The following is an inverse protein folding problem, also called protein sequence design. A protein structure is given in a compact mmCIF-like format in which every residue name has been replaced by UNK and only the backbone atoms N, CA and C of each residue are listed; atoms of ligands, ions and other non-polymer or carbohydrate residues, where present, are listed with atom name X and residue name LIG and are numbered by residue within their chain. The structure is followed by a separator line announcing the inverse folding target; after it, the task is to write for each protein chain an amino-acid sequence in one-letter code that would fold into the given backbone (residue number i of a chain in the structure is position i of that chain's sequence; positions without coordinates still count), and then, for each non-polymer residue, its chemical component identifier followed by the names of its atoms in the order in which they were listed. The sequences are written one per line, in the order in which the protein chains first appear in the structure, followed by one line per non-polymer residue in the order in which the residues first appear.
data_IF_946077854410
#
_entry.id   IF_946077854410
#
_cell.length_a   1.000
_cell.length_b   1.000
_cell.length_c   1.000
_cell.angle_alpha   90.00
_cell.angle_beta   90.00
_cell.angle_gamma   90.00
#
_symmetry.space_group_name_H-M   'P 1'
#
loop_
_entity.id
_entity.type
_entity.pdbx_description
1 polymer ?
#
# COMPACT_ATOMS: atom_id res chain seq x y z
N UNK A 1 -3.05 19.49 5.98
CA UNK A 1 -3.26 18.87 6.99
C UNK A 1 -5.16 18.38 7.66
N UNK A 2 -6.61 18.55 6.61
CA UNK A 2 -7.28 18.71 6.92
C UNK A 2 -7.81 17.11 7.45
N UNK A 3 -6.77 16.10 6.05
CA UNK A 3 -7.22 14.60 6.49
C UNK A 3 -6.94 14.01 7.87
N UNK A 4 -5.46 14.52 8.27
CA UNK A 4 -4.69 14.32 9.14
C UNK A 4 -5.27 13.54 10.67
N UNK A 5 -5.49 14.67 10.90
CA UNK A 5 -6.67 14.58 12.23
C UNK A 5 -7.67 12.98 12.35
N UNK A 6 -8.48 13.18 11.21
CA UNK A 6 -9.19 11.96 11.11
C UNK A 6 -8.17 10.72 10.54
N UNK A 7 -7.62 10.81 10.17
CA UNK A 7 -6.27 10.01 10.01
C UNK A 7 -5.85 8.93 11.32
N UNK A 8 -5.44 9.67 11.84
CA UNK A 8 -5.07 9.34 12.95
C UNK A 8 -5.58 8.83 14.20
N UNK A 9 -6.98 9.81 14.22
CA UNK A 9 -8.10 9.08 14.94
C UNK A 9 -8.87 7.73 14.92
N UNK A 10 -8.73 7.72 13.83
CA UNK A 10 -9.22 6.25 12.95
C UNK A 10 -8.56 5.19 13.01
N UNK A 11 -7.40 5.46 12.84
CA UNK A 11 -6.16 4.59 12.86
C UNK A 11 -5.51 4.26 14.94
N UNK A 12 -5.54 5.34 15.24
CA UNK A 12 -6.15 4.59 17.00
C UNK A 12 -7.14 3.91 17.04
N UNK A 13 -8.33 3.47 16.37
CA UNK A 13 -9.71 2.58 16.70
C UNK A 13 -9.09 1.67 16.12
N UNK A 14 -9.17 1.45 14.83
CA UNK A 14 -9.00 0.04 14.58
C UNK A 14 -7.28 -0.61 13.58
N UNK A 15 -6.66 0.32 13.42
CA UNK A 15 -4.90 0.15 13.10
C UNK A 15 -4.13 -0.45 14.30
N UNK A 16 -3.99 -1.92 13.86
CA UNK A 16 -2.45 -2.69 14.59
C UNK A 16 -2.90 -2.62 16.32
N UNK A 17 -4.10 -3.13 16.57
CA UNK A 17 -4.44 -2.71 17.78
C UNK A 17 -3.53 -3.54 18.65
N UNK A 18 -3.21 -3.01 20.10
CA UNK A 18 -2.65 -4.08 20.70
C UNK A 18 -1.20 -4.25 20.95
N UNK A 19 -0.65 -3.79 19.77
CA UNK A 19 1.03 -3.54 19.26
C UNK A 19 1.47 -1.88 19.07
N UNK A 20 2.97 -2.04 19.21
CA UNK A 20 3.64 -0.93 19.60
C UNK A 20 3.53 -0.79 18.32
N UNK A 21 3.65 1.13 17.98
CA UNK A 21 3.65 1.55 16.87
C UNK A 21 4.00 3.16 16.61
N UNK A 22 4.91 3.32 15.78
CA UNK A 22 5.74 4.69 16.12
C UNK A 22 5.24 5.59 14.29
N UNK A 23 4.75 7.00 14.40
CA UNK A 23 3.73 7.10 13.61
C UNK A 23 4.70 8.26 12.68
N UNK A 24 5.31 8.07 11.33
CA UNK A 24 6.14 8.88 10.88
C UNK A 24 5.39 9.90 9.65
N UNK A 25 4.85 10.92 10.24
CA UNK A 25 4.47 11.50 9.90
C UNK A 25 5.20 13.21 8.80
N UNK A 26 5.17 12.69 7.36
CA UNK A 26 6.05 13.55 6.53
C UNK A 26 5.68 15.15 6.64
N UNK A 27 6.04 16.10 6.82
CA UNK A 27 5.18 17.31 6.61
C UNK A 27 6.63 18.41 6.35
N UNK A 28 6.00 19.59 5.98
CA UNK A 28 6.70 20.66 5.63
C UNK A 28 6.40 21.41 6.63
N UNK A 29 5.04 21.16 7.48
CA UNK A 29 3.90 22.08 8.69
C UNK A 29 3.99 21.37 9.38
N UNK A 30 5.21 21.41 10.79
CA UNK A 30 5.78 20.44 12.01
C UNK A 30 4.21 20.89 12.83
N UNK A 31 4.32 22.05 12.72
CA UNK A 31 3.04 22.92 14.08
C UNK A 31 2.24 23.02 14.10
N UNK A 32 1.51 22.04 12.48
CA UNK A 32 0.29 22.06 12.13
C UNK A 32 -0.05 20.63 12.57
N UNK A 33 0.94 19.24 12.73
CA UNK A 33 0.42 18.07 12.96
C UNK A 33 -0.51 18.13 14.24
N UNK A 34 -1.60 17.33 14.51
CA UNK A 34 -2.58 17.46 15.21
C UNK A 34 -2.14 16.93 16.69
N UNK A 35 -2.50 17.42 17.93
CA UNK A 35 -2.08 16.16 19.27
C UNK A 35 -3.43 15.45 19.54
N UNK A 36 -3.09 14.68 19.06
CA UNK A 36 -4.04 13.32 19.45
C UNK A 36 -4.04 12.60 21.09
N UNK A 37 -4.93 11.71 21.34
CA UNK A 37 -4.30 10.89 22.36
C UNK A 37 -4.34 9.72 22.03
N UNK A 38 -2.98 9.05 22.13
CA UNK A 38 -2.46 7.67 21.80
C UNK A 38 -2.68 6.54 22.29
N UNK A 39 -3.08 5.58 22.51
CA UNK A 39 -2.72 4.29 22.83
C UNK A 39 -1.56 4.21 23.66
N UNK A 40 -1.44 2.68 24.66
CA UNK A 40 0.04 2.77 25.18
C UNK A 40 0.85 1.99 24.19
N UNK A 41 1.95 2.17 24.33
CA UNK A 41 2.97 2.10 23.44
C UNK A 41 3.21 2.16 21.57
N UNK A 42 2.28 3.28 21.49
CA UNK A 42 2.44 4.15 20.43
C UNK A 42 3.02 5.36 20.28
N UNK A 43 3.34 6.11 19.54
CA UNK A 43 4.25 7.45 19.38
C UNK A 43 4.02 8.47 17.65
N UNK A 44 3.78 9.64 17.94
CA UNK A 44 4.17 10.34 16.87
C UNK A 44 5.40 10.81 16.44
N UNK A 45 6.19 10.59 15.33
CA UNK A 45 7.01 10.86 15.27
C UNK A 45 7.20 11.93 13.22
N UNK A 46 7.22 12.96 14.18
CA UNK A 46 6.87 14.14 12.97
C UNK A 46 8.55 14.72 12.48
N UNK A 47 8.20 14.06 10.86
CA UNK A 47 9.43 14.37 9.86
C UNK A 47 9.40 15.63 8.86
N UNK A 48 10.28 16.47 9.62
CA UNK A 48 9.98 17.78 8.54
C UNK A 48 10.71 17.29 7.23
N UNK A 49 9.95 17.85 6.55
CA UNK A 49 10.17 17.84 5.15
C UNK A 49 11.05 18.53 4.29
N UNK A 50 11.15 19.10 3.11
CA UNK A 50 11.07 20.24 2.40
C UNK A 50 9.84 20.38 1.84
N UNK A 51 9.41 21.16 1.22
CA UNK A 51 7.73 21.89 0.76
C UNK A 51 8.26 22.03 -0.94
N UNK A 52 7.45 20.96 -1.58
CA UNK A 52 7.56 21.27 -2.81
C UNK A 52 6.65 21.96 -3.55
N UNK A 53 6.77 22.58 -4.96
CA UNK A 53 6.22 23.51 -5.77
C UNK A 53 5.00 22.95 -6.68
N UNK A 54 4.69 21.44 -6.67
CA UNK A 54 3.94 20.74 -7.18
C UNK A 54 3.42 19.66 -6.81
N UNK A 55 2.23 19.06 -7.10
CA UNK A 55 1.82 17.87 -6.11
C UNK A 55 2.42 16.83 -7.07
N UNK A 56 3.09 16.81 -8.33
CA UNK A 56 3.58 16.00 -9.05
C UNK A 56 5.35 15.57 -8.34
N UNK A 57 5.72 16.56 -7.96
CA UNK A 57 6.52 17.06 -7.49
C UNK A 57 6.81 15.90 -5.69
N UNK A 58 5.76 16.30 -5.40
CA UNK A 58 5.75 15.37 -3.83
C UNK A 58 5.73 13.67 -3.47
N UNK A 59 4.82 13.96 -5.40
CA UNK A 59 4.73 12.14 -5.46
C UNK A 59 5.96 11.54 -5.50
N UNK A 60 6.51 12.50 -6.63
CA UNK A 60 8.37 11.89 -7.18
C UNK A 60 9.56 11.32 -6.10
N UNK A 61 9.08 12.47 -4.87
CA UNK A 61 10.18 12.28 -4.34
C UNK A 61 9.71 11.47 -2.45
N UNK A 62 8.30 11.40 -2.62
CA UNK A 62 7.98 10.29 -1.97
C UNK A 62 8.56 9.00 -2.09
N UNK A 63 8.77 8.08 -2.78
CA UNK A 63 9.53 7.09 -2.94
C UNK A 63 10.85 7.09 -1.85
N UNK A 64 11.61 8.36 -2.83
CA UNK A 64 13.11 8.94 -2.11
C UNK A 64 13.11 9.12 -0.03
N UNK A 65 12.27 9.78 0.04
CA UNK A 65 11.85 10.11 1.40
C UNK A 65 11.91 8.54 1.94
N UNK A 66 11.14 8.24 1.39
CA UNK A 66 10.60 6.91 2.51
C UNK A 66 11.96 5.85 2.12
N UNK A 67 12.98 5.75 1.40
CA UNK A 67 14.58 4.80 1.27
C UNK A 67 15.34 5.41 2.17
N UNK A 68 15.43 6.87 2.13
CA UNK A 68 16.31 7.80 3.03
C UNK A 68 16.03 7.51 4.65
N UNK A 69 14.66 7.27 4.83
CA UNK A 69 14.40 7.24 6.15
C UNK A 69 14.82 5.77 6.49
N UNK A 70 14.08 5.05 5.65
CA UNK A 70 14.63 3.98 6.10
C UNK A 70 16.05 3.70 6.03
N UNK A 71 17.14 4.17 5.62
CA UNK A 71 18.41 3.74 5.60
C UNK A 71 18.80 5.02 7.23
N UNK A 72 18.27 5.96 7.47
CA UNK A 72 19.04 6.79 8.60
C UNK A 72 17.73 6.35 9.60
N UNK A 73 17.30 5.77 9.47
CA UNK A 73 15.85 5.79 11.11
C UNK A 73 15.43 4.37 11.08
N UNK A 74 14.27 4.06 10.40
CA UNK A 74 13.57 3.04 10.06
C UNK A 74 13.88 1.66 10.75
N UNK A 75 15.53 0.94 10.09
CA UNK A 75 15.91 -0.22 10.21
C UNK A 75 16.06 -0.36 11.73
N UNK A 76 16.36 0.59 12.48
CA UNK A 76 16.72 0.77 14.05
C UNK A 76 15.12 0.46 14.85
N UNK A 77 14.33 1.00 14.59
CA UNK A 77 12.88 1.67 15.18
C UNK A 77 11.63 0.72 14.89
N UNK A 78 11.53 -0.05 13.88
CA UNK A 78 10.38 -0.75 13.28
C UNK A 78 10.87 -2.07 12.72
N UNK A 79 9.86 -3.36 12.26
CA UNK A 79 9.94 -4.66 11.70
C UNK A 79 10.02 -4.28 10.49
N UNK A 80 8.78 -3.42 10.57
CA UNK A 80 7.37 -3.48 9.22
C UNK A 80 7.18 -2.31 9.49
N UNK A 81 6.88 -1.51 7.49
CA UNK A 81 6.36 -0.38 7.18
C UNK A 81 5.22 -0.56 6.26
N UNK A 82 4.46 0.20 6.75
CA UNK A 82 2.52 0.34 5.87
C UNK A 82 2.71 1.53 5.92
N UNK A 83 2.81 1.84 3.46
CA UNK A 83 2.85 2.97 3.83
C UNK A 83 1.69 3.44 3.03
N UNK A 84 0.59 4.71 3.70
CA UNK A 84 -0.60 4.66 3.30
C UNK A 84 -0.41 6.67 2.96
N UNK A 85 -1.54 6.79 1.89
CA UNK A 85 -1.85 8.02 1.80
C UNK A 85 -2.88 8.48 3.00
N UNK A 86 -2.55 9.91 3.25
CA UNK A 86 -3.16 10.65 4.22
C UNK A 86 -4.68 10.53 4.08
N UNK A 87 -5.28 10.89 2.87
CA UNK A 87 -6.40 11.07 2.58
C UNK A 87 -7.87 10.05 3.04
N UNK A 88 -6.93 8.32 3.52
CA UNK A 88 -7.72 7.27 3.69
C UNK A 88 -8.30 7.72 4.93
N UNK A 89 -9.32 6.64 5.36
CA UNK A 89 -10.00 6.87 6.79
C UNK A 89 -9.99 5.08 7.21
N UNK A 90 -9.45 5.11 8.48
CA UNK A 90 -9.76 3.77 8.89
C UNK A 90 -11.39 3.65 9.66
N UNK A 91 -11.78 2.28 8.76
CA UNK A 91 -13.57 2.55 8.95
C UNK A 91 -13.94 0.50 10.19
N UNK A 92 -12.61 -0.18 10.15
CA UNK A 92 -12.97 -1.33 10.31
C UNK A 92 -11.63 -2.09 10.65
N UNK A 93 -11.53 -3.06 10.86
CA UNK A 93 -10.36 -3.83 11.90
C UNK A 93 -8.95 -3.84 10.51
N UNK A 94 -7.92 -2.97 10.91
CA UNK A 94 -6.50 -3.71 10.07
C UNK A 94 -5.65 -4.34 11.25
N UNK A 95 -5.13 -5.00 11.05
CA UNK A 95 -4.28 -5.92 12.10
C UNK A 95 -3.08 -6.54 11.48
N UNK A 96 -2.60 -7.36 12.48
CA UNK A 96 -1.26 -8.18 11.56
C UNK A 96 -1.46 -8.96 10.66
N UNK A 97 -2.79 -9.32 10.19
CA UNK A 97 -3.45 -9.86 8.97
C UNK A 97 -2.80 -9.48 7.76
N UNK A 98 -2.43 -7.92 7.44
CA UNK A 98 -1.95 -7.59 6.27
C UNK A 98 -0.68 -7.56 6.15
N UNK A 99 0.15 -8.18 7.08
CA UNK A 99 1.72 -7.97 7.52
C UNK A 99 2.66 -9.28 6.51
N UNK A 100 3.47 -9.04 5.91
CA UNK A 100 4.07 -10.02 5.47
C UNK A 100 5.46 -9.37 4.57
N UNK A 101 6.52 -10.30 4.20
CA UNK A 101 7.38 -9.20 3.71
C UNK A 101 7.75 -8.03 3.04
N UNK A 102 6.46 -8.66 1.68
CA UNK A 102 5.99 -7.31 0.64
C UNK A 102 5.04 -7.61 1.00
N UNK A 103 3.65 -6.74 1.03
CA UNK A 103 2.13 -6.64 0.70
C UNK A 103 1.74 -5.48 -0.03
N UNK A 104 1.06 -5.66 -0.59
CA UNK A 104 -0.02 -4.66 -1.59
C UNK A 104 -1.44 -5.02 -2.09
N UNK A 105 -2.14 -3.87 -2.27
CA UNK A 105 -3.38 -3.43 -2.26
C UNK A 105 -3.82 -3.98 -3.44
N UNK A 106 -4.73 -4.38 -3.87
CA UNK A 106 -5.98 -4.23 -5.22
C UNK A 106 -6.57 -3.02 -5.39
N UNK A 107 -6.33 -2.54 -6.28
CA UNK A 107 -6.82 -1.04 -6.86
C UNK A 107 -8.16 -1.17 -6.79
N UNK A 108 -9.38 -0.48 -6.36
CA UNK A 108 -10.65 -1.20 -5.59
C UNK A 108 -11.61 -0.42 -7.09
N UNK A 109 -10.99 0.58 -8.05
CA UNK A 109 -11.83 0.89 -9.48
C UNK A 109 -11.12 -0.75 -10.52
N UNK A 110 -10.56 -1.50 -10.05
CA UNK A 110 -9.78 -2.24 -10.84
C UNK A 110 -9.87 -4.17 -11.06
N UNK A 111 -10.25 -4.59 -9.43
CA UNK A 111 -9.84 -5.33 -9.21
C UNK A 111 -11.44 -6.19 -9.80
N UNK A 112 -12.00 -5.64 -10.39
CA UNK A 112 -13.20 -6.72 -11.43
C UNK A 112 -12.97 -6.64 -12.35
N UNK A 113 -12.14 -5.82 -13.29
CA UNK A 113 -11.90 -5.66 -14.86
C UNK A 113 -11.15 -6.08 -15.19
N UNK A 114 -11.24 -6.78 -16.50
CA UNK A 114 -10.22 -7.45 -17.33
C UNK A 114 -8.67 -7.04 -17.25
N UNK A 115 -7.36 -7.42 -17.16
CA UNK A 115 -5.77 -7.08 -16.57
C UNK A 115 -5.57 -6.56 -18.31
N UNK A 116 -6.18 -6.53 -19.30
CA UNK A 116 -5.91 -6.05 -20.58
C UNK A 116 -6.15 -4.44 -20.33
N UNK A 117 -6.60 -4.25 -19.62
CA UNK A 117 -7.71 -2.40 -19.76
C UNK A 117 -7.11 -2.00 -18.32
N UNK A 118 -6.00 -2.92 -17.51
CA UNK A 118 -5.30 -2.25 -16.51
C UNK A 118 -4.99 -0.73 -16.73
N UNK A 119 -4.96 0.49 -15.84
CA UNK A 119 -4.15 1.15 -16.42
C UNK A 119 -2.21 1.08 -16.05
N UNK A 120 -1.81 0.67 -16.73
CA UNK A 120 -0.68 0.44 -16.91
C UNK A 120 -0.10 1.65 -17.96
N UNK A 121 1.77 2.06 -17.32
CA UNK A 121 2.28 2.39 -18.59
C UNK A 121 2.82 1.84 -19.62
N UNK A 122 2.35 2.13 -20.92
CA UNK A 122 2.45 2.21 -22.13
C UNK A 122 3.39 2.59 -23.11
N UNK A 123 4.00 3.60 -22.94
CA UNK A 123 5.32 4.30 -23.70
C UNK A 123 6.17 2.79 -22.94
N UNK A 124 7.01 2.50 -24.07
CA UNK A 124 8.06 1.35 -24.08
C UNK A 124 9.25 2.07 -23.51
N UNK A 125 9.12 3.23 -23.49
CA UNK A 125 10.38 4.31 -23.21
C UNK A 125 10.77 4.61 -21.67
N UNK A 126 9.30 4.36 -21.18
CA UNK A 126 9.29 4.60 -19.59
C UNK A 126 9.79 3.46 -18.86
N UNK A 127 10.37 3.53 -17.83
CA UNK A 127 10.95 2.74 -17.00
C UNK A 127 9.41 1.27 -16.29
N UNK A 128 8.62 2.62 -16.10
CA UNK A 128 7.24 2.06 -15.47
C UNK A 128 6.53 1.10 -16.95
N UNK A 129 6.67 0.60 -17.82
CA UNK A 129 6.13 0.40 -19.04
C UNK A 129 5.85 -1.43 -18.80
N UNK A 130 4.19 -1.61 -18.87
CA UNK A 130 4.23 -2.93 -18.89
C UNK A 130 3.30 -3.39 -20.37
N UNK A 131 4.07 -4.75 -20.53
CA UNK A 131 3.72 -5.08 -22.28
C UNK A 131 1.94 -5.38 -21.63
N UNK A 132 1.05 -5.27 -23.20
CA UNK A 132 -0.21 -5.74 -23.13
C UNK A 132 -0.32 -7.35 -22.73
N UNK A 133 0.56 -7.98 -23.14
CA UNK A 133 0.48 -9.57 -22.48
C UNK A 133 1.17 -9.95 -20.75
N UNK A 134 1.50 -8.46 -20.26
CA UNK A 134 2.08 -8.91 -19.01
C UNK A 134 1.06 -8.45 -18.34
N UNK A 135 1.33 -8.76 -16.49
CA UNK A 135 0.62 -8.19 -15.38
C UNK A 135 -0.31 -9.20 -14.54
N UNK A 136 -0.32 -9.15 -13.55
CA UNK A 136 -1.76 -9.68 -12.27
C UNK A 136 -2.25 -9.05 -11.80
N UNK A 137 -2.28 -8.09 -11.15
CA UNK A 137 -2.97 -7.37 -10.60
C UNK A 137 -2.58 -5.78 -11.10
N UNK A 138 -3.72 -5.00 -10.58
CA UNK A 138 -3.04 -3.87 -10.86
C UNK A 138 -3.18 -3.02 -9.64
N UNK A 139 -2.24 -2.78 -8.57
CA UNK A 139 -1.59 -2.56 -7.56
C UNK A 139 -2.09 -1.35 -7.06
N UNK A 140 -2.58 -0.19 -5.90
CA UNK A 140 -3.03 0.65 -5.36
C UNK A 140 -1.75 1.46 -4.72
N UNK A 141 -1.11 2.10 -5.18
CA UNK A 141 0.01 3.37 -4.77
C UNK A 141 -0.63 3.47 -3.05
N UNK A 142 -2.12 3.65 -2.83
CA UNK A 142 -2.65 4.48 -1.76
C UNK A 142 -2.26 3.59 -0.69
N UNK A 143 -2.49 2.17 -0.27
CA UNK A 143 -1.63 1.52 0.72
C UNK A 143 -0.49 0.21 0.02
N UNK A 144 0.68 0.19 0.47
CA UNK A 144 1.53 -0.81 0.07
C UNK A 144 2.33 -1.05 1.54
N UNK A 145 2.81 -2.01 1.52
CA UNK A 145 3.96 -2.45 2.84
C UNK A 145 4.65 -3.56 3.11
N UNK A 146 5.57 -4.18 3.95
CA UNK A 146 6.27 -4.85 4.15
C UNK A 146 7.14 -5.00 5.40
N UNK A 147 8.47 -6.14 5.65
CA UNK A 147 9.68 -5.77 5.93
C UNK A 147 10.52 -4.64 5.51
N UNK A 148 11.33 -3.99 6.44
CA UNK A 148 11.94 -2.79 6.31
C UNK A 148 13.05 -2.96 4.89
N UNK A 149 13.90 -4.07 4.96
CA UNK A 149 14.15 -4.00 3.87
C UNK A 149 13.73 -4.31 2.71
N UNK A 150 12.31 -5.10 2.62
CA UNK A 150 11.79 -5.04 1.53
C UNK A 150 10.92 -3.24 1.00
N UNK A 151 11.15 -2.76 1.61
CA UNK A 151 10.06 -1.86 1.55
C UNK A 151 11.32 -0.77 0.72
N UNK A 152 12.47 -1.11 1.67
CA UNK A 152 13.79 -0.01 1.11
C UNK A 152 13.81 -0.54 -0.66
N UNK A 153 14.51 -1.49 -0.74
CA UNK A 153 14.11 -2.11 -2.02
C UNK A 153 13.38 -1.42 -2.75
N UNK A 154 11.91 -1.67 -3.08
CA UNK A 154 10.73 -1.25 -3.75
C UNK A 154 10.96 0.35 -4.13
N UNK A 155 10.86 0.63 -2.78
CA UNK A 155 10.53 2.69 -2.64
C UNK A 155 12.30 3.04 -3.75
N UNK A 156 13.28 2.16 -3.14
CA UNK A 156 14.55 3.14 -3.87
C UNK A 156 14.67 2.71 -5.22
N UNK A 157 14.13 1.46 -5.50
CA UNK A 157 14.01 1.16 -7.59
C UNK A 157 13.27 1.73 -8.10
N UNK A 158 12.18 1.81 -7.61
CA UNK A 158 10.82 3.21 -7.69
C UNK A 158 11.36 3.95 -8.00
N UNK A 159 12.21 4.97 -7.30
CA UNK A 159 12.93 6.34 -7.36
C UNK A 159 13.98 6.28 -8.24
N UNK A 160 14.43 5.37 -8.61
CA UNK A 160 15.67 5.00 -9.65
C UNK A 160 15.45 5.12 -10.94
N UNK A 161 13.99 4.43 -10.82
CA UNK A 161 13.20 4.32 -12.47
C UNK A 161 12.89 5.73 -12.51
N UNK A 162 12.00 6.25 -11.55
CA UNK A 162 11.14 7.73 -12.01
C UNK A 162 12.58 8.58 -12.15
N UNK A 163 13.77 8.42 -11.88
CA UNK A 163 14.96 9.96 -12.16
C UNK A 163 15.34 9.18 -13.47
N UNK A 164 15.29 7.92 -14.12
CA UNK A 164 15.70 7.46 -15.26
C UNK A 164 14.72 8.49 -16.13
N UNK A 165 13.23 8.20 -16.02
CA UNK A 165 12.29 8.32 -17.15
C UNK A 165 12.40 10.01 -16.67
N UNK A 166 12.31 10.97 -15.40
CA UNK A 166 12.89 12.14 -15.42
C UNK A 166 13.94 13.05 -16.71
N UNK A 167 15.20 11.92 -16.41
CA UNK A 167 16.42 12.13 -17.14
C UNK A 167 15.71 12.38 -18.76
N UNK A 168 14.94 11.33 -19.38
CA UNK A 168 14.74 11.23 -20.58
C UNK A 168 13.42 12.08 -20.98
N UNK A 169 12.69 12.97 -20.07
CA UNK A 169 11.51 13.86 -20.37
C UNK A 169 10.28 13.26 -20.41
N UNK A 170 10.26 11.92 -19.60
CA UNK A 170 9.10 11.01 -19.85
C UNK A 170 8.54 11.46 -17.66
N UNK A 171 7.30 11.18 -18.02
CA UNK A 171 6.70 11.24 -16.99
C UNK A 171 5.43 9.86 -17.00
N UNK A 172 5.80 8.81 -15.67
CA UNK A 172 4.65 7.93 -15.84
C UNK A 172 2.96 8.19 -16.20
N UNK A 173 1.85 7.36 -16.53
CA UNK A 173 0.76 7.45 -16.91
C UNK A 173 0.39 7.73 -15.33
N UNK A 174 0.50 6.90 -14.55
CA UNK A 174 0.32 7.18 -13.09
C UNK A 174 1.30 7.34 -12.49
N UNK A 175 2.26 8.16 -12.20
CA UNK A 175 3.56 8.45 -11.71
C UNK A 175 3.65 7.42 -10.69
N UNK A 176 4.28 7.30 -9.54
CA UNK A 176 5.09 5.80 -8.51
C UNK A 176 4.06 4.99 -8.83
N UNK A 177 2.39 4.77 -8.54
CA UNK A 177 1.89 3.58 -9.11
C UNK A 177 1.76 3.45 -10.11
N UNK A 178 2.46 3.78 -11.53
CA UNK A 178 3.24 2.98 -12.44
C UNK A 178 4.23 2.16 -12.40
N UNK A 179 5.57 2.80 -11.47
CA UNK A 179 6.96 2.09 -11.26
C UNK A 179 6.15 1.24 -10.17
N UNK A 180 5.32 1.48 -8.98
CA UNK A 180 5.09 0.47 -8.00
C UNK A 180 4.65 -0.86 -8.67
N UNK A 181 3.45 -0.51 -9.59
CA UNK A 181 3.19 -2.01 -10.72
C UNK A 181 3.88 -2.91 -11.34
N UNK A 182 5.04 -1.91 -11.78
CA UNK A 182 6.53 -2.47 -12.48
C UNK A 182 7.02 -3.44 -11.83
N UNK A 183 7.59 -2.71 -10.42
CA UNK A 183 8.17 -3.39 -9.80
C UNK A 183 7.64 -4.69 -9.31
N UNK A 184 6.51 -4.90 -9.12
CA UNK A 184 5.74 -5.68 -8.44
C UNK A 184 5.33 -6.60 -9.08
N UNK A 185 5.45 -6.84 -10.77
CA UNK A 185 5.63 -7.75 -11.55
C UNK A 185 6.31 -8.65 -11.54
N UNK A 186 8.08 -7.91 -11.30
CA UNK A 186 8.99 -8.73 -10.95
C UNK A 186 9.10 -9.35 -9.81
N UNK A 187 8.88 -8.24 -8.67
CA UNK A 187 8.98 -8.67 -7.28
C UNK A 187 7.75 -9.33 -6.79
N UNK A 188 7.46 -10.04 -6.67
CA UNK A 188 5.70 -10.42 -6.36
C UNK A 188 5.53 -9.93 -5.03
N UNK A 189 4.60 -9.54 -4.51
CA UNK A 189 4.31 -9.30 -3.25
C UNK A 189 4.13 -10.64 -2.61
N UNK A 190 4.55 -10.85 -1.37
CA UNK A 190 4.34 -11.80 -0.72
C UNK A 190 2.95 -12.30 0.18
N UNK A 191 1.92 -11.41 0.27
CA UNK A 191 0.31 -10.74 -0.01
C UNK A 191 0.11 -9.78 -0.59
N UNK A 192 -1.24 -10.28 -1.24
CA UNK A 192 -2.07 -9.14 -1.55
C UNK A 192 -3.32 -8.92 -0.93
N UNK A 193 -3.62 -7.78 -0.70
CA UNK A 193 -5.09 -7.44 0.48
C UNK A 193 -5.73 -7.33 -0.54
N UNK A 194 -6.70 -7.28 -0.50
CA UNK A 194 -8.24 -7.49 -1.11
C UNK A 194 -9.09 -5.69 -1.18
N UNK A 195 -9.76 -5.16 -2.07
CA UNK A 195 -10.03 -4.02 -2.11
C UNK A 195 -10.62 -3.25 -0.65
N UNK A 196 -11.45 -4.14 0.25
CA UNK A 196 -11.78 -3.78 1.84
C UNK A 196 -10.94 -3.04 2.19
N UNK A 197 -9.58 -3.17 2.21
CA UNK A 197 -8.62 -2.18 2.53
C UNK A 197 -8.53 -0.34 2.15
N UNK A 198 -8.63 -0.42 1.03
CA UNK A 198 -9.29 0.82 0.26
C UNK A 198 -10.13 1.39 -0.43
N UNK A 199 -11.04 1.27 0.15
CA UNK A 199 -12.32 1.27 -0.28
C UNK A 199 -12.86 2.03 -0.23
N UNK A 200 -13.24 3.03 -1.75
CA UNK A 200 -13.92 4.43 -1.88
C UNK A 200 -15.61 3.79 -2.19
N UNK A 201 -16.53 4.68 -1.05
CA UNK A 201 -17.58 4.49 -1.10
C UNK A 201 -18.66 4.80 -2.27
N UNK A 202 -17.85 6.39 -3.24
CA UNK A 202 -18.95 6.65 -4.24
C UNK A 202 -18.71 6.15 -5.59
N UNK A 203 -17.03 5.74 -6.05
CA UNK A 203 -16.88 4.77 -6.76
C UNK A 203 -16.99 3.80 -7.34
N UNK A 204 -17.24 2.79 -5.39
CA UNK A 204 -16.76 1.78 -5.87
C UNK A 204 -18.13 0.93 -5.39
N UNK A 205 -18.91 1.39 -4.81
CA UNK A 205 -20.48 1.45 -4.89
C UNK A 205 -21.40 1.35 -6.02
N UNK A 206 -21.00 2.14 -7.25
CA UNK A 206 -21.51 2.16 -7.97
C UNK A 206 -20.72 0.50 -8.90
N UNK A 207 -19.61 0.14 -8.67
CA UNK A 207 -18.94 -0.95 -9.30
C UNK A 207 -19.78 -1.68 -8.31
N UNK A 208 -20.20 -2.01 -7.27
CA UNK A 208 -20.76 -2.67 -6.14
C UNK A 208 -22.63 -3.03 -7.27
N UNK A 209 -23.20 -1.44 -7.12
CA UNK A 209 -24.28 -1.56 -7.26
C UNK A 209 -24.88 -2.44 -9.00
N UNK A 210 -23.62 -2.52 -10.01
CA UNK A 210 -23.76 -2.82 -11.37
C UNK A 210 -24.10 -4.37 -11.26
N UNK A 211 -24.21 -5.07 -10.27
CA UNK A 211 -24.82 -6.42 -10.61
C UNK A 211 -23.87 -7.21 -11.81
N UNK A 212 -23.01 -7.86 -11.28
CA UNK A 212 -22.31 -9.10 -12.71
C UNK A 212 -22.67 -9.98 -12.24
N UNK A 213 -23.76 -10.26 -12.63
CA UNK A 213 -24.75 -11.58 -12.75
C UNK A 213 -23.56 -12.69 -13.30
N UNK A 214 -23.17 -13.71 -12.32
CA UNK A 214 -22.20 -14.23 -12.71
C UNK A 214 -20.99 -14.50 -12.17
N UNK A 215 -20.48 -13.32 -11.04
CA UNK A 215 -19.26 -13.35 -10.32
C UNK A 215 -19.26 -14.60 -8.80
N UNK A 216 -18.39 -15.14 -8.65
CA UNK A 216 -18.53 -16.83 -8.00
C UNK A 216 -18.81 -16.36 -6.38
N UNK A 217 -18.54 -14.97 -5.84
CA UNK A 217 -18.24 -14.42 -4.49
C UNK A 217 -19.99 -14.33 -4.12
N UNK A 218 -20.58 -15.02 -2.99
CA UNK A 218 -21.79 -14.88 -2.69
C UNK A 218 -22.09 -13.13 -1.47
N UNK A 219 -22.53 -12.08 -1.81
CA UNK A 219 -22.19 -10.85 -1.40
C UNK A 219 -22.81 -10.88 -0.38
N UNK A 220 -22.65 -11.79 0.64
CA UNK A 220 -22.49 -11.01 2.41
C UNK A 220 -21.56 -11.03 3.00
N UNK A 221 -20.08 -11.48 2.50
CA UNK A 221 -19.86 -11.74 3.01
C UNK A 221 -18.03 -11.46 1.83
N UNK A 222 -18.00 -10.56 1.76
CA UNK A 222 -16.19 -10.37 1.75
C UNK A 222 -16.07 -9.95 3.30
N UNK A 223 -15.20 -11.41 3.69
CA UNK A 223 -14.56 -11.33 4.45
C UNK A 223 -12.94 -11.60 3.85
N UNK A 224 -12.03 -10.48 4.16
CA UNK A 224 -11.04 -10.28 4.20
C UNK A 224 -10.31 -11.28 3.28
N UNK A 225 -10.31 -11.20 2.12
CA UNK A 225 -9.45 -12.00 0.96
C UNK A 225 -8.24 -11.61 1.14
N UNK A 226 -7.57 -12.33 1.69
CA UNK A 226 -5.78 -11.65 2.15
C UNK A 226 -5.29 -13.40 1.19
N UNK A 227 -4.49 -12.64 -0.29
CA UNK A 227 -4.40 -13.77 -1.23
C UNK A 227 -2.50 -14.18 -1.11
N UNK A 228 -2.22 -14.97 -0.63
CA UNK A 228 -0.51 -14.89 -0.36
C UNK A 228 0.44 -15.80 -1.56
N UNK A 229 0.62 -15.17 -2.28
CA UNK A 229 1.84 -15.46 -3.31
C UNK A 229 3.04 -16.94 -2.88
N UNK A 230 2.74 -18.01 -3.34
CA UNK A 230 4.00 -18.89 -3.14
C UNK A 230 4.90 -18.74 -4.11
N UNK A 231 6.30 -18.49 -3.30
CA UNK A 231 7.45 -18.13 -4.54
C UNK A 231 7.92 -19.48 -4.98
N UNK A 232 7.68 -19.55 -6.37
CA UNK A 232 7.57 -20.51 -7.41
C UNK A 232 6.74 -20.63 -8.64
N UNK A 233 6.61 -19.82 -9.56
CA UNK A 233 6.22 -20.30 -10.99
C UNK A 233 4.62 -20.90 -11.54
N UNK A 234 4.28 -19.84 -12.35
CA UNK A 234 3.27 -19.99 -13.55
C UNK A 234 1.99 -19.55 -13.21
N UNK A 235 1.90 -18.79 -14.04
CA UNK A 235 0.30 -18.57 -14.36
C UNK A 235 -1.18 -19.69 -13.41
N UNK A 236 -1.54 -18.84 -12.19
CA UNK A 236 -2.38 -19.39 -11.82
C UNK A 236 -3.97 -19.40 -12.18
N UNK A 237 -4.52 -19.90 -12.83
CA UNK A 237 -6.11 -19.99 -12.97
C UNK A 237 -6.63 -20.29 -11.56
N UNK A 238 -7.80 -19.58 -10.94
CA UNK A 238 -8.07 -19.56 -10.08
C UNK A 238 -8.62 -20.77 -9.81
N UNK A 239 -8.31 -21.84 -8.64
CA UNK A 239 -9.09 -22.88 -8.28
C UNK A 239 -9.90 -22.58 -6.88
N UNK A 240 -11.31 -22.91 -7.16
CA UNK A 240 -12.37 -22.60 -6.28
C UNK A 240 -12.20 -23.63 -5.27
N UNK A 241 -12.07 -23.63 -3.61
CA UNK A 241 -12.07 -24.60 -2.84
C UNK A 241 -11.52 -24.63 -1.82
N UNK A 242 -11.42 -23.96 -0.41
CA UNK A 242 -11.20 -24.12 0.33
C UNK A 242 -12.33 -24.54 1.44
N UNK A 243 -12.28 -26.15 1.82
CA UNK A 243 -13.11 -26.92 2.77
C UNK A 243 -12.18 -26.01 3.66
N UNK A 244 -12.71 -25.92 4.84
CA UNK A 244 -12.06 -25.74 6.51
C UNK A 244 -11.58 -26.58 6.59
N UNK A 245 -10.11 -26.57 7.38
CA UNK A 245 -9.06 -27.26 8.02
C UNK A 245 -9.08 -25.87 9.30
N UNK A 246 -9.91 -26.22 10.21
CA UNK A 246 -9.40 -26.12 11.35
C UNK A 246 -7.89 -26.45 12.11
N UNK A 247 -6.96 -25.50 11.70
CA UNK A 247 -5.38 -25.93 12.26
C UNK A 247 -4.77 -24.47 13.01
N UNK A 248 -4.43 -24.96 13.93
CA UNK A 248 -4.52 -24.07 15.09
C UNK A 248 -3.64 -23.01 15.10
N UNK A 249 -3.96 -21.34 14.96
CA UNK A 249 -3.50 -20.57 15.19
C UNK A 249 -1.78 -20.47 15.51
N UNK A 250 -0.66 -19.68 14.49
CA UNK A 250 0.55 -20.06 14.76
C UNK A 250 0.42 -18.47 15.66
N UNK A 251 1.27 -18.79 16.91
CA UNK A 251 1.46 -17.41 17.41
C UNK A 251 2.82 -16.87 17.40
N UNK A 252 2.83 -15.70 16.82
CA UNK A 252 3.95 -15.27 16.63
C UNK A 252 4.91 -15.08 18.10
N UNK A 253 5.96 -15.34 17.72
CA UNK A 253 6.72 -15.24 19.43
C UNK A 253 6.97 -13.77 19.84
N UNK A 254 6.68 -13.73 21.17
CA UNK A 254 6.36 -12.49 21.59
C UNK A 254 7.72 -11.43 21.49
N UNK A 255 7.72 -10.28 20.74
CA UNK A 255 8.78 -9.20 20.31
C UNK A 255 8.37 -8.25 19.43
N UNK A 256 7.80 -8.62 18.25
CA UNK A 256 7.20 -7.45 16.71
C UNK A 256 6.81 -6.60 17.33
N UNK A 257 7.41 -5.53 16.75
CA UNK A 257 6.93 -3.72 16.44
C UNK A 257 6.97 -3.75 14.89
N UNK A 258 5.65 -3.26 14.92
CA UNK A 258 4.85 -2.77 13.60
C UNK A 258 4.33 -1.58 13.76
N UNK A 259 4.60 -1.02 12.58
CA UNK A 259 4.04 0.15 11.62
C UNK A 259 3.98 0.97 10.18
N UNK A 260 3.03 1.57 10.40
CA UNK A 260 2.57 2.35 9.15
C UNK A 260 3.79 4.45 8.48
N UNK A 261 4.05 3.99 7.79
CA UNK A 261 4.60 5.53 7.38
C UNK A 261 3.11 6.22 6.46
N UNK A 262 3.59 7.16 6.60
CA UNK A 262 2.19 8.35 6.26
C UNK A 262 2.47 9.76 5.43
N UNK A 263 2.03 9.79 4.45
CA UNK A 263 2.19 11.22 3.65
C UNK A 263 0.72 11.35 3.01
N UNK A 264 0.91 12.73 2.94
CA UNK A 264 -0.39 13.76 2.40
C UNK A 264 -0.04 14.28 0.87
N UNK A 265 -1.54 13.40 0.37
CA UNK A 265 -1.72 14.17 -0.96
C UNK A 265 -2.22 15.86 -0.64
N UNK A 266 -1.77 16.84 -1.21
CA UNK A 266 -2.12 17.65 -1.36
C UNK A 266 -3.19 17.83 -2.20
#
# INVERSE_FOLDING_TARGET
MIYLNLFLETAEMYFIMGHRVNYYIFTDQPDYVPHIHLQKGRQIVILKVQSYVSWQEVIMHHMEMISNFIEQRFQQEVDYLVCADVDMVFSDHVGVEILSSLFSILHSNFFVINWTNFPYEQWPQSQAYIPEDDGDFYYSGALFGGSVPEVYKLTKACHEAMMVDQANDIQATWHEESHLNRYQLYHKPTKVLSPEYTWDEQTSRAIWDKQVLGLPYNTTQINYQIITMKSGLTKGSFQKGLKEVMAGSPSLPPGIKLKSVLQERV
#
